data_IF_527512676535
#
_entry.id   IF_527512676535
#
_cell.length_a   1.000
_cell.length_b   1.000
_cell.length_c   1.000
_cell.angle_alpha   90.00
_cell.angle_beta   90.00
_cell.angle_gamma   90.00
#
_symmetry.space_group_name_H-M   'P 1'
#
loop_
_entity.id
_entity.type
_entity.pdbx_description
1 polymer ?
#
# COMPACT_ATOMS: atom_id res chain seq x y z
N UNK A 1 1.92 -21.34 -27.31
CA UNK A 1 1.41 -21.75 -26.08
C UNK A 1 2.17 -22.50 -25.23
N UNK A 2 3.37 -21.60 -24.31
CA UNK A 2 3.67 -22.24 -23.23
C UNK A 2 3.27 -22.24 -22.26
N UNK A 3 2.71 -23.34 -21.88
CA UNK A 3 1.60 -23.90 -20.54
C UNK A 3 2.93 -23.52 -18.95
N UNK A 4 2.80 -22.46 -18.68
CA UNK A 4 3.67 -21.88 -17.26
C UNK A 4 3.66 -23.06 -16.35
N UNK A 5 4.66 -23.17 -16.10
CA UNK A 5 4.85 -24.19 -15.07
C UNK A 5 5.10 -23.95 -13.54
N UNK A 6 4.20 -24.74 -13.20
CA UNK A 6 3.21 -24.52 -12.10
C UNK A 6 4.21 -25.15 -10.79
N UNK A 7 5.08 -25.97 -11.39
CA UNK A 7 6.16 -26.23 -10.56
C UNK A 7 6.91 -25.78 -9.92
N UNK A 8 7.73 -24.48 -10.16
CA UNK A 8 8.98 -23.75 -9.98
C UNK A 8 8.77 -23.95 -8.28
N UNK A 9 9.69 -23.79 -7.15
CA UNK A 9 9.83 -23.85 -5.93
C UNK A 9 9.41 -22.90 -5.11
N UNK A 10 10.10 -21.65 -6.13
CA UNK A 10 9.76 -20.21 -5.95
C UNK A 10 8.32 -19.60 -5.25
N UNK A 11 7.24 -20.23 -6.76
CA UNK A 11 5.86 -20.45 -6.55
C UNK A 11 5.47 -21.13 -5.35
N UNK A 12 5.81 -21.92 -4.94
CA UNK A 12 5.41 -22.75 -3.73
C UNK A 12 5.67 -22.14 -2.49
N UNK A 13 6.48 -21.74 -2.54
CA UNK A 13 7.36 -20.64 -1.35
C UNK A 13 6.20 -19.74 -0.75
N UNK A 14 5.65 -18.91 -1.89
CA UNK A 14 5.25 -18.00 -2.43
C UNK A 14 3.47 -18.45 -1.96
N UNK A 15 2.95 -19.74 -2.87
CA UNK A 15 1.60 -19.80 -1.90
C UNK A 15 1.38 -20.60 -0.48
N UNK A 16 2.59 -20.74 -0.07
CA UNK A 16 3.11 -21.07 1.69
C UNK A 16 3.19 -19.90 2.64
N UNK A 17 3.58 -18.90 1.99
CA UNK A 17 3.79 -17.69 2.53
C UNK A 17 2.18 -16.86 2.97
N UNK A 18 1.90 -16.85 1.75
CA UNK A 18 0.18 -16.19 1.96
C UNK A 18 -0.70 -16.79 2.43
N UNK A 19 -0.59 -17.85 2.43
CA UNK A 19 -1.73 -18.74 3.03
C UNK A 19 -2.60 -18.40 3.85
N UNK A 20 -2.20 -18.23 4.78
CA UNK A 20 -2.71 -17.57 6.05
C UNK A 20 -2.39 -16.37 6.80
N UNK A 21 -2.27 -15.51 5.65
CA UNK A 21 -1.86 -13.91 5.79
C UNK A 21 -3.46 -13.33 5.70
N UNK A 22 -3.87 -12.31 6.14
CA UNK A 22 -4.82 -10.96 6.22
C UNK A 22 -4.31 -10.28 4.63
N UNK A 23 -4.93 -10.32 3.80
CA UNK A 23 -5.22 -9.40 2.83
C UNK A 23 -5.18 -7.89 3.20
N UNK A 24 -4.59 -7.02 2.95
CA UNK A 24 -4.76 -5.43 3.11
C UNK A 24 -5.04 -4.60 1.67
N UNK A 25 -4.65 -5.62 0.68
CA UNK A 25 -5.17 -4.18 -0.50
C UNK A 25 -4.56 -5.20 -1.77
N UNK A 26 -5.15 -4.71 -2.81
CA UNK A 26 -4.78 -4.91 -4.41
C UNK A 26 -4.43 -3.92 -5.11
N UNK A 27 -3.03 -3.12 -5.57
CA UNK A 27 -2.31 -2.06 -6.04
C UNK A 27 -1.80 -2.33 -6.81
N UNK A 28 -2.74 -1.57 -8.22
CA UNK A 28 -2.24 -1.64 -10.27
C UNK A 28 -0.77 -0.80 -10.09
N UNK A 29 0.21 -1.58 -10.43
CA UNK A 29 1.71 -1.04 -10.52
C UNK A 29 1.62 -0.88 -11.86
N UNK A 30 1.08 -1.77 -12.92
CA UNK A 30 1.20 -1.31 -14.45
C UNK A 30 0.00 -1.66 -15.02
N UNK A 31 -0.41 -1.80 -16.52
CA UNK A 31 -1.57 -2.69 -17.14
C UNK A 31 -0.98 -4.16 -16.82
N UNK A 32 0.00 -4.74 -16.86
CA UNK A 32 0.46 -5.82 -16.75
C UNK A 32 0.71 -6.62 -15.46
N UNK A 33 0.75 -5.67 -14.35
CA UNK A 33 1.02 -6.16 -12.97
C UNK A 33 0.34 -5.54 -11.68
N UNK A 34 0.19 -6.01 -10.46
CA UNK A 34 -0.34 -5.75 -9.08
C UNK A 34 0.36 -6.27 -8.05
N UNK A 35 0.18 -5.55 -7.11
CA UNK A 35 1.09 -5.78 -5.84
C UNK A 35 -0.12 -6.10 -4.79
N UNK A 36 -0.26 -7.29 -4.73
CA UNK A 36 -0.46 -7.81 -3.30
C UNK A 36 -0.85 -7.69 -2.02
N UNK A 37 -0.52 -6.70 -1.28
CA UNK A 37 -0.37 -6.62 0.22
C UNK A 37 -0.97 -7.37 0.92
N UNK A 38 -0.13 -7.96 1.86
CA UNK A 38 -0.64 -8.63 2.90
C UNK A 38 0.09 -8.30 3.90
N UNK A 39 -0.50 -8.72 5.50
CA UNK A 39 -0.37 -8.13 6.85
C UNK A 39 1.40 -8.28 6.92
N UNK A 40 1.58 -9.31 6.69
CA UNK A 40 3.22 -9.36 6.99
C UNK A 40 4.23 -9.11 5.43
N UNK A 41 3.51 -9.61 4.44
CA UNK A 41 4.71 -9.73 3.15
C UNK A 41 3.49 -8.82 1.57
N UNK A 42 4.17 -8.21 0.91
CA UNK A 42 3.77 -7.86 -0.54
C UNK A 42 4.07 -9.05 -1.70
N UNK A 43 3.43 -9.20 -2.36
CA UNK A 43 3.69 -10.29 -3.31
C UNK A 43 3.04 -9.45 -4.95
N UNK A 44 3.89 -9.70 -6.21
CA UNK A 44 3.72 -9.56 -7.73
C UNK A 44 3.07 -10.42 -8.29
N UNK A 45 1.71 -9.87 -8.82
CA UNK A 45 0.77 -10.82 -9.91
C UNK A 45 0.16 -10.53 -10.72
N UNK A 46 0.39 -11.17 -11.94
CA UNK A 46 0.03 -10.76 -13.14
C UNK A 46 -1.39 -10.32 -13.50
N UNK A 47 -2.03 -9.45 -14.75
CA UNK A 47 -3.59 -9.17 -14.72
C UNK A 47 -4.10 -10.90 -14.72
N UNK A 48 -3.73 -11.80 -15.13
CA UNK A 48 -4.30 -13.23 -14.73
C UNK A 48 -4.21 -14.20 -13.32
N UNK A 49 -3.62 -12.86 -12.54
CA UNK A 49 -3.18 -13.23 -11.19
C UNK A 49 -2.09 -14.52 -10.90
N UNK A 50 -1.90 -14.85 -12.15
CA UNK A 50 -0.76 -15.74 -11.56
C UNK A 50 0.85 -14.88 -10.68
N UNK A 51 1.68 -15.68 -10.30
CA UNK A 51 3.16 -14.96 -9.93
C UNK A 51 4.14 -14.27 -10.85
N UNK A 52 3.66 -12.47 -10.70
CA UNK A 52 4.65 -12.48 -11.92
C UNK A 52 6.72 -12.12 -10.95
N UNK A 53 6.90 -12.43 -10.54
CA UNK A 53 7.70 -12.07 -9.53
C UNK A 53 8.18 -13.12 -8.59
N UNK A 54 9.39 -13.97 -8.56
CA UNK A 54 9.58 -14.68 -7.53
C UNK A 54 9.98 -13.95 -5.79
N UNK A 55 10.34 -12.97 -6.34
CA UNK A 55 10.76 -12.38 -4.69
C UNK A 55 9.62 -11.09 -4.17
N UNK A 56 9.72 -12.10 -2.73
CA UNK A 56 8.30 -11.47 -1.71
C UNK A 56 9.19 -10.41 -1.20
N UNK A 57 8.27 -9.55 -0.79
CA UNK A 57 8.58 -7.98 -0.43
C UNK A 57 8.19 -8.30 1.34
N UNK A 58 9.20 -8.64 1.72
CA UNK A 58 8.89 -8.93 3.47
C UNK A 58 9.58 -7.56 3.88
N UNK A 59 8.31 -7.77 4.98
CA UNK A 59 8.03 -5.80 5.51
C UNK A 59 9.70 -6.02 6.82
N UNK A 60 9.69 -4.78 7.16
CA UNK A 60 10.70 -4.63 8.13
C UNK A 60 10.10 -5.46 10.17
N UNK A 61 9.02 -5.54 10.29
CA UNK A 61 8.57 -5.53 11.40
C UNK A 61 8.00 -6.83 11.35
N UNK A 62 8.93 -7.58 12.19
CA UNK A 62 8.24 -9.09 12.59
C UNK A 62 8.00 -9.56 13.50
N UNK A 63 7.46 -8.62 14.59
CA UNK A 63 6.67 -8.25 15.00
C UNK A 63 5.51 -7.90 15.09
N UNK A 64 4.98 -6.86 14.37
CA UNK A 64 3.81 -6.08 14.09
C UNK A 64 3.60 -5.96 12.86
N UNK A 65 2.52 -6.94 12.77
CA UNK A 65 1.69 -6.92 11.09
C UNK A 65 1.28 -5.43 11.16
N UNK A 66 1.18 -5.34 9.18
CA UNK A 66 0.56 -4.56 8.87
C UNK A 66 -1.70 -4.68 8.87
N UNK A 67 -1.66 -3.53 9.67
CA UNK A 67 -2.89 -3.31 9.36
C UNK A 67 -3.68 -3.07 8.72
N UNK A 68 -3.21 -2.02 7.87
CA UNK A 68 -3.94 -1.82 6.60
C UNK A 68 -2.16 -1.10 5.42
N UNK A 69 -3.25 -1.03 4.28
CA UNK A 69 -2.13 -0.24 3.27
C UNK A 69 -2.45 0.42 2.56
N UNK A 70 -2.01 1.51 1.75
CA UNK A 70 -2.67 2.03 0.61
C UNK A 70 -1.12 2.32 -0.31
N UNK A 71 -1.71 2.83 -1.76
CA UNK A 71 -0.38 3.64 -2.51
C UNK A 71 -0.56 5.07 -2.51
N UNK A 72 0.24 5.64 -2.82
CA UNK A 72 0.66 7.03 -2.83
C UNK A 72 1.49 7.51 -3.73
N UNK A 73 1.15 7.05 -5.28
CA UNK A 73 2.39 7.68 -6.06
C UNK A 73 2.85 6.43 -6.74
N UNK A 74 4.28 6.05 -6.47
CA UNK A 74 4.78 5.19 -6.54
C UNK A 74 5.20 4.67 -5.36
N UNK A 75 5.03 4.94 -4.13
CA UNK A 75 4.96 4.30 -2.79
C UNK A 75 3.84 3.66 -2.62
N UNK A 76 4.70 2.00 -1.66
CA UNK A 76 2.95 1.39 -0.86
C UNK A 76 3.72 2.19 0.55
N UNK A 77 2.51 2.20 1.15
CA UNK A 77 2.28 2.89 2.51
C UNK A 77 1.92 1.79 3.49
N UNK A 78 2.42 1.33 4.33
CA UNK A 78 2.54 0.01 5.30
C UNK A 78 2.15 0.55 6.84
N UNK A 79 0.98 0.49 7.35
CA UNK A 79 0.29 1.08 8.59
C UNK A 79 0.64 0.04 9.92
N UNK A 80 1.00 0.02 10.88
CA UNK A 80 1.34 -0.29 11.69
C UNK A 80 0.41 0.35 13.23
N UNK A 81 0.22 -0.01 14.27
CA UNK A 81 0.49 0.83 15.62
C UNK A 81 1.74 1.27 15.81
N UNK A 82 3.07 1.05 15.84
CA UNK A 82 4.37 1.80 15.95
C UNK A 82 4.85 2.42 15.20
N UNK A 83 4.15 2.86 13.67
CA UNK A 83 5.17 3.31 12.75
C UNK A 83 4.54 3.09 11.13
N UNK A 84 4.64 3.77 10.60
CA UNK A 84 4.47 3.81 8.91
C UNK A 84 5.54 3.20 8.22
N UNK A 85 5.43 2.29 7.37
CA UNK A 85 6.60 1.93 6.44
C UNK A 85 6.64 2.06 5.10
N UNK A 86 7.31 2.92 4.71
CA UNK A 86 7.08 3.70 3.37
C UNK A 86 8.20 2.56 2.02
N UNK A 87 7.54 2.09 1.21
CA UNK A 87 8.18 0.91 0.24
C UNK A 87 7.99 1.78 -0.95
N UNK A 88 9.16 1.65 -1.90
CA UNK A 88 8.92 1.82 -3.35
C UNK A 88 7.88 0.81 -3.79
N UNK A 89 7.00 0.89 -4.39
CA UNK A 89 6.04 -0.47 -4.73
C UNK A 89 6.64 -1.21 -6.18
N UNK A 90 7.57 -0.71 -6.67
CA UNK A 90 8.31 -1.30 -8.03
C UNK A 90 9.09 -1.80 -7.71
N UNK A 91 10.34 -2.13 -7.12
CA UNK A 91 11.74 -2.33 -6.50
C UNK A 91 11.03 -2.90 -4.70
N UNK A 92 10.41 -2.83 -3.90
CA UNK A 92 10.17 -3.51 -2.87
C UNK A 92 11.11 -2.76 -1.80
N UNK A 93 11.97 -1.69 -1.98
CA UNK A 93 13.46 -1.09 -1.36
C UNK A 93 12.57 -0.09 -0.48
N UNK A 94 12.98 -0.60 1.27
CA UNK A 94 12.42 0.42 2.27
C UNK A 94 12.99 2.27 1.59
N UNK A 95 11.90 3.07 1.90
CA UNK A 95 12.39 4.17 1.58
C UNK A 95 12.77 4.98 3.01
N UNK A 96 11.95 4.74 3.78
CA UNK A 96 11.31 5.37 5.10
C UNK A 96 10.99 4.55 6.11
N UNK A 97 10.92 4.99 7.92
CA UNK A 97 10.36 4.62 8.45
C UNK A 97 9.78 5.82 9.17
N UNK A 98 8.24 5.83 9.50
CA UNK A 98 7.75 6.97 10.41
C UNK A 98 7.29 6.25 11.69
N UNK A 99 8.12 6.63 12.92
CA UNK A 99 7.82 5.87 13.77
C UNK A 99 7.01 6.80 14.55
N UNK A 100 5.90 6.18 15.42
CA UNK A 100 4.51 6.73 16.28
C UNK A 100 4.35 5.85 16.83
N UNK A 101 2.83 6.18 17.92
CA UNK A 101 2.75 5.10 18.43
C UNK A 101 1.14 5.62 18.70
N UNK A 102 0.39 4.35 18.66
CA UNK A 102 -1.06 4.03 17.68
C UNK A 102 -1.45 5.04 16.88
N UNK A 103 -0.51 5.08 15.49
CA UNK A 103 -0.73 5.20 14.56
C UNK A 103 -2.11 4.28 13.79
N UNK A 104 -2.85 5.54 13.42
CA UNK A 104 -4.45 4.59 12.49
C UNK A 104 -4.01 5.85 10.95
N UNK A 105 -4.53 5.16 9.90
CA UNK A 105 -4.50 5.77 8.63
C UNK A 105 -6.18 6.22 9.13
N UNK A 106 -6.10 7.67 8.57
CA UNK A 106 -7.77 8.11 8.37
C UNK A 106 -8.55 8.33 7.43
N UNK A 107 -7.17 8.90 6.22
CA UNK A 107 -7.98 9.33 4.75
C UNK A 107 -6.50 8.55 3.83
N UNK A 108 -6.84 7.19 2.95
CA UNK A 108 -5.86 6.44 2.08
C UNK A 108 -5.08 7.07 1.47
N UNK A 109 -6.10 8.45 0.71
CA UNK A 109 -5.08 9.25 -0.38
C UNK A 109 -6.09 8.96 -1.73
N UNK A 110 -6.72 7.70 -1.82
CA UNK A 110 -7.34 7.26 -2.65
C UNK A 110 -8.52 7.81 -2.35
N UNK A 111 -9.09 8.90 -4.00
CA UNK A 111 -10.60 8.84 -3.78
C UNK A 111 -11.03 7.83 -3.93
N UNK A 112 -12.11 7.33 -3.40
CA UNK A 112 -13.21 6.52 -3.14
C UNK A 112 -13.87 6.63 -4.76
N UNK A 113 -14.96 5.68 -4.83
CA UNK A 113 -15.97 6.26 -5.63
C UNK A 113 -16.49 7.60 -6.05
N UNK A 114 -16.36 8.21 -5.02
CA UNK A 114 -16.80 9.19 -4.67
C UNK A 114 -15.41 10.67 -5.02
N UNK A 115 -14.72 10.40 -5.22
CA UNK A 115 -14.33 11.71 -5.66
C UNK A 115 -12.77 10.92 -6.74
N UNK A 116 -13.31 11.56 -7.88
CA UNK A 116 -12.53 12.00 -8.98
C UNK A 116 -11.19 11.93 -9.37
N UNK A 117 -10.63 11.69 -9.91
CA UNK A 117 -10.09 11.87 -11.22
C UNK A 117 -9.08 10.31 -11.56
N UNK A 118 -10.15 9.35 -12.00
CA UNK A 118 -9.84 8.17 -12.67
C UNK A 118 -9.00 8.74 -14.67
N UNK A 119 -8.16 8.85 -14.78
CA UNK A 119 -7.63 8.93 -16.02
C UNK A 119 -8.04 7.97 -16.45
N UNK A 120 -7.69 6.46 -16.13
CA UNK A 120 -8.83 5.17 -16.91
C UNK A 120 -9.12 4.37 -16.09
N UNK A 121 -9.99 4.62 -15.03
CA UNK A 121 -10.65 3.18 -14.22
C UNK A 121 -12.33 3.45 -14.54
N UNK A 122 -12.83 2.83 -15.07
CA UNK A 122 -14.31 2.11 -15.28
C UNK A 122 -14.25 1.74 -13.56
N UNK A 123 -15.41 2.30 -12.72
CA UNK A 123 -15.94 1.74 -11.12
C UNK A 123 -17.13 1.58 -11.41
N UNK A 124 -18.10 0.82 -10.84
CA UNK A 124 -19.35 0.32 -11.21
C UNK A 124 -19.74 1.03 -9.67
N UNK A 125 -20.24 2.34 -9.60
CA UNK A 125 -21.28 2.48 -8.43
C UNK A 125 -21.70 3.80 -8.33
N UNK A 126 -22.99 4.24 -9.05
CA UNK A 126 -24.12 5.16 -9.39
C UNK A 126 -24.04 5.46 -8.15
N UNK A 127 -23.31 6.67 -7.58
CA UNK A 127 -23.78 7.92 -6.68
C UNK A 127 -23.40 9.47 -6.89
N UNK A 128 -23.76 10.14 -7.80
CA UNK A 128 -23.36 11.77 -7.85
C UNK A 128 -23.53 12.37 -6.60
N UNK A 129 -22.51 13.48 -6.50
CA UNK A 129 -22.83 14.48 -5.98
C UNK A 129 -21.32 15.50 -6.23
N UNK A 130 -21.98 16.80 -6.25
CA UNK A 130 -21.77 18.17 -6.99
C UNK A 130 -20.19 18.32 -6.52
N UNK A 131 -19.42 18.79 -7.89
CA UNK A 131 -17.97 19.28 -7.59
C UNK A 131 -17.78 20.34 -7.12
N UNK A 132 -16.79 20.12 -5.65
CA UNK A 132 -16.26 21.58 -5.08
C UNK A 132 -15.01 21.63 -4.58
N UNK A 133 -14.18 21.88 -4.89
CA UNK A 133 -13.01 22.35 -4.15
C UNK A 133 -11.81 21.15 -4.33
N UNK A 134 -10.70 21.58 -5.36
CA UNK A 134 -9.13 20.70 -5.80
C UNK A 134 -8.53 20.08 -4.43
N UNK A 135 -8.92 19.25 -3.96
CA UNK A 135 -8.06 18.79 -2.66
C UNK A 135 -7.48 17.72 -3.12
N UNK A 136 -6.27 17.74 -3.33
CA UNK A 136 -5.30 16.47 -3.82
C UNK A 136 -5.14 16.09 -3.15
N UNK A 137 -5.85 14.48 -3.26
CA UNK A 137 -5.91 13.58 -2.27
C UNK A 137 -4.63 12.86 -1.56
N UNK A 138 -4.78 13.02 -0.52
CA UNK A 138 -3.50 12.98 0.19
C UNK A 138 -3.84 11.85 1.39
N UNK A 139 -2.57 11.34 1.99
CA UNK A 139 -2.76 10.30 2.52
C UNK A 139 -2.89 10.72 4.40
N UNK A 140 -3.67 10.68 5.24
CA UNK A 140 -3.72 11.28 6.54
C UNK A 140 -3.54 10.23 7.55
N UNK A 141 -2.90 10.40 8.37
CA UNK A 141 -2.71 9.75 9.51
C UNK A 141 -3.09 10.44 11.10
N UNK A 142 -3.26 9.51 11.82
CA UNK A 142 -3.32 9.72 13.27
C UNK A 142 -2.16 9.37 14.03
N UNK A 143 -1.55 9.67 14.94
CA UNK A 143 -0.90 9.27 16.22
C UNK A 143 -0.98 10.13 17.52
N UNK A 144 -0.39 9.03 18.51
CA UNK A 144 -0.10 9.85 19.47
C UNK A 144 0.90 11.04 19.51
N UNK A 145 0.16 12.29 20.46
CA UNK A 145 1.33 13.32 20.25
C UNK A 145 2.67 12.88 21.11
N UNK A 146 3.90 12.73 20.90
CA UNK A 146 4.81 12.67 21.57
C UNK A 146 5.26 12.68 22.84
N UNK A 147 4.56 13.97 23.25
CA UNK A 147 4.87 14.77 24.00
C UNK A 147 3.46 14.98 25.65
N UNK A 148 2.49 14.99 24.97
CA UNK A 148 1.22 15.74 25.42
C UNK A 148 0.65 14.26 25.71
N UNK A 149 0.14 13.55 27.10
CA UNK A 149 -0.51 12.44 27.22
C UNK A 149 -1.95 12.93 26.44
N UNK A 150 -3.00 11.70 26.22
CA UNK A 150 -4.58 11.96 25.82
C UNK A 150 -4.35 12.53 24.42
N UNK A 151 -3.65 13.32 23.86
CA UNK A 151 -3.49 13.97 22.80
C UNK A 151 -3.08 13.25 21.35
N UNK A 152 -4.19 13.33 20.20
CA UNK A 152 -3.66 13.09 19.60
C UNK A 152 -3.30 13.87 18.10
N UNK A 153 -2.16 13.63 17.61
CA UNK A 153 -1.80 14.84 16.38
C UNK A 153 -2.37 14.04 14.73
N UNK A 154 -2.72 14.96 13.88
CA UNK A 154 -3.18 14.37 12.24
C UNK A 154 -2.06 15.03 11.98
N UNK A 155 -1.74 14.13 11.29
CA UNK A 155 -0.91 14.55 9.58
C UNK A 155 -0.82 14.33 8.62
N UNK A 156 -0.28 14.82 7.52
CA UNK A 156 -0.77 14.82 5.68
C UNK A 156 0.45 14.42 5.47
N UNK A 157 1.01 13.50 4.76
CA UNK A 157 1.60 13.01 4.01
C UNK A 157 1.69 13.72 2.41
N UNK A 158 2.90 14.45 2.31
CA UNK A 158 2.96 15.16 1.15
C UNK A 158 4.55 14.36 0.41
N UNK A 159 4.38 13.97 -0.77
CA UNK A 159 5.14 13.82 -1.36
C UNK A 159 6.76 14.99 -1.60
N UNK A 160 7.81 14.33 -1.67
CA UNK A 160 8.80 15.34 -1.49
C UNK A 160 9.31 14.57 -3.00
N UNK A 161 8.92 15.81 -4.06
CA UNK A 161 9.22 16.00 -5.09
C UNK A 161 10.90 16.36 -5.60
N UNK A 162 11.36 16.98 -4.74
CA UNK A 162 12.67 17.97 -4.88
C UNK A 162 13.96 17.05 -4.20
N UNK A 163 13.75 15.51 -4.05
CA UNK A 163 14.99 14.67 -3.41
C UNK A 163 15.55 13.91 -4.37
N UNK A 164 16.62 14.27 -4.73
CA UNK A 164 17.16 13.44 -5.61
C UNK A 164 18.14 11.95 -5.00
N UNK A 165 17.86 10.86 -4.99
CA UNK A 165 18.95 9.62 -4.63
C UNK A 165 20.19 10.38 -5.11
N UNK A 166 21.08 10.19 -4.06
CA UNK A 166 22.62 10.51 -4.56
C UNK A 166 23.23 8.96 -5.15
#
# INVERSE_FOLDING_TARGET
MSIPDLKQPAIANIAGRIRDQRPLGMFKLNDQEFLLAYEDCAVYVDKHGDVSRTLIMEYSGKQKKATSATMYGQYLLLFNGDYVEVRNAENGRLRQIIAGRDVKCLDFGVRGPTGGNSSNTQSWLSGQTPAGEDSKGTVKISMSHPEQHGVQVVLEMLLNDGHMEK
#
